data_IF_648250916108
#
_entry.id   IF_648250916108
#
_cell.length_a   1.000
_cell.length_b   1.000
_cell.length_c   1.000
_cell.angle_alpha   90.00
_cell.angle_beta   90.00
_cell.angle_gamma   90.00
#
_symmetry.space_group_name_H-M   'P 1'
#
loop_
_entity.id
_entity.type
_entity.pdbx_description
1 polymer ?
#
# COMPACT_ATOMS: atom_id res chain seq x y z
N UNK A 1 6.26 4.01 5.42
CA UNK A 1 6.09 2.70 5.57
C UNK A 1 7.31 2.13 4.90
N UNK A 2 7.62 0.53 5.65
CA UNK A 2 8.88 -0.23 4.69
C UNK A 2 8.49 -0.67 3.55
N UNK A 3 8.13 0.10 2.52
CA UNK A 3 7.86 -0.39 1.32
C UNK A 3 8.59 -1.57 0.37
N UNK A 4 7.99 -2.85 0.16
CA UNK A 4 9.09 -3.81 -0.73
C UNK A 4 7.95 -4.19 -1.99
N UNK A 5 9.19 -4.56 -3.06
CA UNK A 5 9.18 -5.15 -4.19
C UNK A 5 9.96 -5.89 -4.75
N UNK A 6 9.28 -7.29 -5.04
CA UNK A 6 9.92 -8.23 -5.40
C UNK A 6 10.97 -9.13 -4.43
N UNK A 7 10.95 -8.80 -2.96
CA UNK A 7 11.42 -9.68 -1.89
C UNK A 7 12.55 -8.43 -1.36
N UNK A 8 12.56 -7.36 -2.05
CA UNK A 8 13.27 -6.12 -1.13
C UNK A 8 12.87 -5.23 -0.46
N UNK A 9 12.84 -4.71 0.09
CA UNK A 9 12.36 -3.92 0.86
C UNK A 9 12.84 -2.05 1.29
N UNK A 10 12.37 -0.84 1.62
CA UNK A 10 12.82 -0.11 1.75
C UNK A 10 14.27 0.33 2.71
N UNK A 11 13.67 -0.77 3.77
CA UNK A 11 15.23 -1.32 5.08
C UNK A 11 16.30 -1.77 4.45
N UNK A 12 16.70 -2.29 3.69
CA UNK A 12 17.64 -2.79 2.87
C UNK A 12 18.28 -2.02 1.91
N UNK A 13 18.14 -0.87 1.51
CA UNK A 13 18.70 0.06 1.11
C UNK A 13 19.13 1.65 1.51
N UNK A 14 17.85 1.79 3.00
CA UNK A 14 18.60 3.09 3.34
C UNK A 14 19.20 2.59 4.16
N UNK A 15 19.87 4.03 4.58
CA UNK A 15 21.20 3.95 5.57
C UNK A 15 20.48 5.06 6.51
N UNK A 16 20.16 6.05 6.46
CA UNK A 16 19.78 7.55 7.27
C UNK A 16 18.14 8.40 6.82
N UNK A 17 17.92 8.11 7.69
CA UNK A 17 16.43 9.59 7.41
C UNK A 17 16.65 10.60 8.12
N UNK A 18 16.15 11.82 7.31
CA UNK A 18 16.61 13.21 7.99
C UNK A 18 15.18 13.33 7.97
N UNK A 19 14.69 13.75 9.64
CA UNK A 19 13.53 14.08 9.66
C UNK A 19 13.03 15.63 10.98
N UNK A 20 12.28 16.17 10.40
CA UNK A 20 11.81 17.49 11.19
C UNK A 20 10.21 17.03 11.95
N UNK A 21 10.51 17.17 13.50
CA UNK A 21 9.60 17.23 14.01
C UNK A 21 9.80 18.26 15.01
N UNK A 22 9.95 19.65 14.77
CA UNK A 22 10.44 20.92 15.69
C UNK A 22 11.99 21.13 15.56
N UNK A 23 12.62 20.14 15.74
CA UNK A 23 14.29 19.80 15.85
C UNK A 23 14.78 19.22 14.33
N UNK A 24 15.84 19.02 14.02
CA UNK A 24 16.71 18.42 12.80
C UNK A 24 17.13 16.88 13.75
N UNK A 25 16.87 15.96 13.33
CA UNK A 25 17.38 14.42 13.66
C UNK A 25 17.83 13.69 12.54
N UNK A 26 19.11 12.84 12.59
CA UNK A 26 19.14 12.10 11.44
C UNK A 26 18.87 10.98 12.47
N UNK A 27 17.89 9.75 11.58
CA UNK A 27 17.54 8.37 12.22
C UNK A 27 18.21 7.30 11.62
N UNK A 28 19.04 6.27 11.87
CA UNK A 28 19.54 5.80 11.33
C UNK A 28 18.77 4.51 11.12
N UNK A 29 19.23 3.53 10.02
CA UNK A 29 18.20 2.22 9.47
C UNK A 29 17.57 2.01 10.88
N UNK A 30 18.64 1.75 11.65
CA UNK A 30 18.46 0.78 13.20
C UNK A 30 16.98 1.77 13.90
N UNK A 31 17.20 2.91 13.94
CA UNK A 31 16.25 3.65 14.59
C UNK A 31 15.04 4.03 13.88
N UNK A 32 15.39 3.74 12.42
CA UNK A 32 14.11 3.91 11.63
C UNK A 32 13.06 2.34 12.32
N UNK A 33 13.41 1.60 12.97
CA UNK A 33 12.41 0.32 13.39
C UNK A 33 11.61 -0.60 12.15
N UNK A 34 12.39 -0.08 11.34
CA UNK A 34 11.62 -0.84 9.86
C UNK A 34 11.15 -2.50 10.08
N UNK A 35 9.32 -2.63 9.72
CA UNK A 35 8.94 -4.15 10.17
C UNK A 35 7.63 -3.85 8.62
N UNK A 36 6.99 -4.79 8.88
CA UNK A 36 5.98 -5.26 7.40
C UNK A 36 4.88 -4.40 8.13
N UNK A 37 5.04 -3.09 7.06
CA UNK A 37 4.26 -1.96 6.62
C UNK A 37 4.40 -0.73 7.86
N UNK A 38 5.33 -1.06 8.28
CA UNK A 38 5.99 -0.09 9.50
C UNK A 38 6.93 0.60 9.33
N UNK A 39 7.03 1.83 10.01
CA UNK A 39 8.58 2.61 10.66
C UNK A 39 8.17 3.76 11.30
N UNK A 40 9.18 4.15 12.25
CA UNK A 40 9.46 5.04 13.48
C UNK A 40 8.47 6.11 12.99
N UNK A 41 8.76 6.65 11.75
CA UNK A 41 8.24 7.86 10.77
C UNK A 41 6.81 7.75 10.72
N UNK A 42 6.21 6.45 11.08
CA UNK A 42 4.58 6.80 10.75
C UNK A 42 3.91 6.86 12.26
N UNK A 43 4.71 6.97 13.64
CA UNK A 43 4.52 6.75 14.75
C UNK A 43 4.50 8.15 15.36
N UNK A 44 5.55 9.35 14.73
CA UNK A 44 5.90 10.30 15.04
C UNK A 44 5.03 11.37 13.83
N UNK A 45 5.41 12.74 15.17
CA UNK A 45 4.39 13.79 13.61
C UNK A 45 5.84 14.44 13.38
N UNK A 46 6.15 13.79 12.33
CA UNK A 46 6.83 14.45 11.32
C UNK A 46 7.89 15.06 10.08
N UNK A 47 8.36 15.54 9.57
CA UNK A 47 8.91 16.04 7.81
C UNK A 47 10.04 15.33 7.51
N UNK A 48 9.54 14.63 6.64
CA UNK A 48 10.73 13.71 5.87
C UNK A 48 11.35 14.43 5.10
N UNK A 49 12.70 14.77 5.08
CA UNK A 49 13.81 16.10 4.63
C UNK A 49 14.10 15.44 3.78
N UNK A 50 15.28 14.53 3.50
CA UNK A 50 15.80 13.66 3.21
C UNK A 50 16.19 11.80 3.62
N UNK A 51 16.72 11.38 2.41
CA UNK A 51 16.90 9.99 2.77
C UNK A 51 17.83 9.94 2.10
N UNK A 52 19.43 8.74 2.65
CA UNK A 52 20.43 8.43 2.70
C UNK A 52 20.10 7.28 1.76
N UNK A 53 20.57 7.19 0.72
CA UNK A 53 20.57 5.22 0.47
C UNK A 53 21.74 4.84 0.07
N UNK A 54 22.03 3.31 0.33
CA UNK A 54 23.12 2.55 -0.34
C UNK A 54 23.24 2.41 -1.21
N UNK A 55 23.83 2.28 -2.48
CA UNK A 55 23.66 1.79 -3.75
C UNK A 55 24.72 1.01 -4.60
N UNK A 56 24.41 0.37 -4.66
CA UNK A 56 25.66 -0.71 -5.92
C UNK A 56 25.77 -0.27 -6.87
N UNK A 57 27.29 -0.13 -7.32
CA UNK A 57 27.80 -0.13 -9.01
C UNK A 57 27.11 -0.82 -9.53
N UNK A 58 26.55 -1.21 -10.99
CA UNK A 58 26.60 -1.88 -11.83
C UNK A 58 26.63 -1.39 -13.19
N UNK A 59 27.06 -2.18 -14.10
CA UNK A 59 26.62 -1.90 -15.68
C UNK A 59 25.78 -1.04 -16.06
N UNK A 60 25.93 -0.38 -16.63
CA UNK A 60 24.12 0.06 -17.97
C UNK A 60 23.19 -0.97 -18.11
N UNK A 61 23.87 -1.96 -18.87
CA UNK A 61 23.57 -3.26 -19.38
C UNK A 61 22.42 -4.00 -18.04
N UNK A 62 23.78 -3.71 -17.15
CA UNK A 62 22.36 -4.84 -16.05
C UNK A 62 21.52 -3.68 -15.38
N UNK A 63 21.37 -3.02 -15.02
CA UNK A 63 20.49 -1.66 -14.59
C UNK A 63 19.20 -1.92 -15.93
N UNK A 64 19.93 -1.69 -16.86
CA UNK A 64 18.37 -1.84 -18.21
C UNK A 64 17.77 -3.12 -18.16
N UNK A 65 18.14 -4.08 -17.80
CA UNK A 65 17.82 -5.58 -17.95
C UNK A 65 17.26 -5.75 -16.56
N UNK A 66 17.57 -5.07 -15.69
CA UNK A 66 16.83 -5.12 -13.99
C UNK A 66 15.54 -4.11 -14.26
N UNK A 67 15.50 -2.80 -14.75
CA UNK A 67 14.54 -1.82 -15.20
C UNK A 67 13.41 -2.68 -16.09
N UNK A 68 13.69 -3.23 -17.23
CA UNK A 68 12.73 -3.84 -17.94
C UNK A 68 12.44 -5.35 -17.07
N UNK A 69 12.73 -5.97 -16.39
CA UNK A 69 12.21 -7.09 -15.78
C UNK A 69 11.08 -6.72 -14.79
N UNK A 70 11.43 -5.54 -13.65
CA UNK A 70 10.56 -5.08 -13.13
C UNK A 70 8.77 -4.34 -13.63
N UNK A 71 9.37 -3.54 -14.75
CA UNK A 71 8.44 -3.05 -15.63
C UNK A 71 7.80 -4.04 -16.38
N UNK A 72 8.00 -4.99 -16.81
CA UNK A 72 7.14 -5.67 -17.26
C UNK A 72 6.15 -7.24 -15.99
N UNK A 73 6.91 -6.99 -14.96
CA UNK A 73 5.75 -7.42 -13.52
C UNK A 73 4.96 -6.36 -13.21
N UNK A 74 5.02 -5.02 -13.38
CA UNK A 74 4.59 -4.58 -13.57
C UNK A 74 2.75 -3.60 -14.21
N UNK A 75 3.85 -4.62 -15.06
CA UNK A 75 2.48 -4.40 -16.57
C UNK A 75 1.08 -5.66 -16.50
N UNK A 76 1.22 -5.94 -15.39
CA UNK A 76 0.23 -7.04 -14.81
C UNK A 76 -0.60 -6.55 -13.51
N UNK A 77 -0.18 -5.42 -12.76
CA UNK A 77 -1.16 -4.75 -12.21
C UNK A 77 -2.63 -3.97 -12.93
N UNK A 78 -3.24 -3.99 -12.23
CA UNK A 78 -4.25 -2.64 -12.58
C UNK A 78 -4.24 -1.65 -13.03
N UNK A 79 -4.89 -2.05 -13.80
CA UNK A 79 -4.44 -0.01 -14.62
C UNK A 79 -5.83 1.08 -14.40
N UNK A 80 -5.58 2.19 -14.34
CA UNK A 80 -6.49 2.77 -13.52
C UNK A 80 -6.14 3.92 -12.05
N UNK A 81 -7.29 4.55 -11.52
CA UNK A 81 -6.84 5.33 -10.41
C UNK A 81 -7.03 4.40 -9.49
N UNK A 82 -6.15 4.07 -8.65
CA UNK A 82 -6.23 3.28 -7.56
C UNK A 82 -4.83 3.86 -6.58
N UNK A 83 -4.36 3.46 -5.46
CA UNK A 83 -3.87 3.64 -4.88
C UNK A 83 -3.11 2.33 -4.28
N UNK A 84 -2.83 1.04 -4.93
CA UNK A 84 -2.60 -0.08 -4.71
C UNK A 84 -3.75 -0.92 -3.87
N UNK A 85 -2.51 -2.34 -3.46
CA UNK A 85 -3.32 -2.64 -2.68
C UNK A 85 -4.08 -1.82 -1.38
N UNK A 86 -5.37 -2.18 -1.16
CA UNK A 86 -5.87 -1.42 0.19
C UNK A 86 -5.67 -2.10 1.52
N UNK A 87 -5.61 -3.62 1.66
CA UNK A 87 -5.81 -4.39 3.01
C UNK A 87 -4.03 -4.46 3.10
N UNK A 88 -3.94 -4.97 4.04
CA UNK A 88 -2.41 -5.70 4.43
C UNK A 88 -3.04 -7.24 4.54
N UNK A 89 -2.14 -8.14 4.02
CA UNK A 89 -2.11 -9.33 4.16
C UNK A 89 -2.85 -10.29 6.01
N UNK A 90 -3.58 -11.14 5.59
CA UNK A 90 -3.68 -11.28 6.92
C UNK A 90 -3.10 -12.74 7.28
N UNK A 91 -2.71 -12.98 8.65
CA UNK A 91 -1.48 -14.08 8.75
C UNK A 91 -1.23 -14.76 7.46
N UNK A 92 0.00 -13.98 6.87
CA UNK A 92 0.65 -14.30 5.77
C UNK A 92 -0.01 -14.98 4.34
N UNK A 93 -1.62 -14.41 4.43
CA UNK A 93 -2.76 -15.10 3.22
C UNK A 93 -2.35 -13.83 3.10
N UNK A 94 -2.83 -13.31 1.57
CA UNK A 94 -2.79 -12.37 0.35
C UNK A 94 -4.29 -11.68 0.80
N UNK A 95 -4.39 -10.61 1.16
CA UNK A 95 -5.86 -9.92 1.33
C UNK A 95 -6.89 -10.30 -0.27
N UNK A 96 -5.80 -9.75 -1.00
CA UNK A 96 -6.54 -10.10 -2.33
C UNK A 96 -7.03 -11.64 -2.63
N UNK A 97 -6.14 -12.45 -2.48
CA UNK A 97 -6.78 -14.23 -2.17
C UNK A 97 -8.28 -14.06 -1.38
N UNK A 98 -8.16 -13.74 -0.63
CA UNK A 98 -9.25 -14.03 0.41
C UNK A 98 -10.38 -12.84 -0.08
N UNK A 99 -10.22 -11.95 -0.12
CA UNK A 99 -11.56 -10.99 -1.41
C UNK A 99 -11.93 -11.80 -2.38
N UNK A 100 -10.69 -12.18 -3.88
CA UNK A 100 -11.20 -13.06 -4.17
C UNK A 100 -12.10 -14.35 -3.46
N UNK A 101 -11.70 -14.99 -2.93
CA UNK A 101 -12.01 -16.31 -2.38
C UNK A 101 -13.85 -15.79 -1.66
N UNK A 102 -14.19 -14.35 -1.36
CA UNK A 102 -15.20 -14.26 -0.76
C UNK A 102 -15.86 -13.75 -2.04
N UNK A 103 -15.46 -14.27 -3.40
CA UNK A 103 -16.10 -13.40 -4.55
C UNK A 103 -16.41 -12.08 -4.80
N UNK A 104 -15.58 -11.17 -4.24
CA UNK A 104 -15.99 -10.02 -4.90
C UNK A 104 -15.35 -9.20 -5.86
N UNK A 105 -14.50 -10.18 -6.82
CA UNK A 105 -14.01 -9.46 -7.91
C UNK A 105 -14.89 -8.76 -8.38
N UNK A 106 -14.97 -7.07 -9.09
CA UNK A 106 -15.95 -6.76 -9.96
C UNK A 106 -17.21 -6.23 -8.86
N UNK A 107 -17.03 -6.19 -7.50
CA UNK A 107 -18.09 -6.08 -6.92
C UNK A 107 -18.12 -4.29 -7.06
N UNK A 108 -19.03 -3.70 -6.80
CA UNK A 108 -19.48 -2.03 -7.48
C UNK A 108 -20.32 -1.30 -5.88
N UNK A 109 -19.61 0.38 -5.87
CA UNK A 109 -19.96 0.89 -5.16
C UNK A 109 -19.80 2.12 -5.86
N UNK A 110 -21.34 2.79 -6.47
CA UNK A 110 -21.05 4.11 -7.45
C UNK A 110 -20.43 3.57 -8.43
N UNK A 111 -19.09 4.50 -8.31
CA UNK A 111 -18.32 4.51 -9.87
C UNK A 111 -16.73 3.59 -9.31
N UNK A 112 -16.69 3.40 -8.22
CA UNK A 112 -15.58 2.82 -7.93
C UNK A 112 -15.69 0.85 -7.82
N UNK A 113 -14.87 0.28 -7.79
CA UNK A 113 -14.78 -1.19 -8.06
C UNK A 113 -13.38 -1.79 -7.75
N UNK A 114 -14.15 -2.72 -7.28
CA UNK A 114 -12.66 -4.12 -7.49
C UNK A 114 -12.36 -4.94 -8.29
N UNK A 115 -11.15 -4.29 -8.26
CA UNK A 115 -10.41 -4.79 -10.06
C UNK A 115 -10.88 -6.92 -10.09
N UNK A 116 -10.84 -6.81 -11.37
CA UNK A 116 -10.44 -7.92 -11.84
C UNK A 116 -9.24 -8.79 -11.78
N UNK A 117 -8.55 -7.98 -12.40
CA UNK A 117 -7.01 -8.76 -12.14
C UNK A 117 -6.41 -8.64 -10.63
N UNK A 118 -6.78 -8.23 -9.78
CA UNK A 118 -5.90 -8.38 -8.51
C UNK A 118 -7.29 -8.09 -7.32
N UNK A 119 -7.86 -8.15 -6.89
CA UNK A 119 -9.18 -8.09 -5.78
C UNK A 119 -8.55 -7.10 -4.68
N UNK A 120 -7.14 -6.93 -4.22
CA UNK A 120 -7.39 -6.36 -3.10
C UNK A 120 -6.57 -4.63 -3.97
N UNK A 121 -6.84 -4.45 -4.87
CA UNK A 121 -7.12 -3.02 -5.69
C UNK A 121 -8.46 -2.59 -6.14
N UNK A 122 -8.84 -1.44 -5.68
CA UNK A 122 -10.15 -1.02 -5.65
C UNK A 122 -9.99 0.32 -6.54
N UNK A 123 -10.59 0.22 -7.94
CA UNK A 123 -10.26 1.49 -9.01
C UNK A 123 -11.09 2.27 -8.68
N UNK A 124 -11.37 3.57 -8.46
CA UNK A 124 -11.82 4.99 -8.69
C UNK A 124 -12.19 5.02 -10.70
N UNK A 125 -13.05 4.72 -10.58
CA UNK A 125 -13.92 4.82 -11.88
C UNK A 125 -14.87 6.49 -12.15
N UNK A 126 -14.68 6.71 -11.18
CA UNK A 126 -15.08 8.23 -10.71
C UNK A 126 -14.21 9.21 -10.20
N UNK A 127 -14.88 10.51 -9.71
CA UNK A 127 -14.29 11.42 -8.80
C UNK A 127 -14.07 11.45 -7.62
N UNK A 128 -15.12 10.75 -7.05
CA UNK A 128 -15.99 10.71 -5.41
C UNK A 128 -14.56 9.61 -5.13
N UNK A 129 -13.96 9.85 -4.10
CA UNK A 129 -13.19 9.74 -3.14
C UNK A 129 -13.80 8.43 -2.01
N UNK A 130 -15.80 9.44 -1.76
CA UNK A 130 -16.78 8.61 -0.92
C UNK A 130 -17.08 7.06 -1.47
N UNK A 131 -17.01 6.92 -2.62
CA UNK A 131 -17.27 5.37 -3.30
C UNK A 131 -16.33 4.81 -3.23
N UNK A 132 -14.95 5.03 -2.73
CA UNK A 132 -13.96 4.06 -2.97
C UNK A 132 -13.88 3.85 -0.92
N UNK A 133 -14.11 4.94 -0.19
CA UNK A 133 -14.33 4.24 1.08
C UNK A 133 -15.72 3.67 1.23
N UNK A 134 -16.87 3.53 0.95
CA UNK A 134 -17.85 2.73 1.17
C UNK A 134 -17.73 1.91 0.18
N UNK A 135 -16.58 1.33 -0.63
CA UNK A 135 -16.52 0.11 -1.32
C UNK A 135 -15.26 -0.62 -0.69
N UNK A 136 -14.44 -0.13 0.27
CA UNK A 136 -13.89 -0.65 1.57
C UNK A 136 -14.64 -0.99 2.33
N UNK A 137 -15.38 -0.65 3.18
CA UNK A 137 -16.31 -0.96 4.14
C UNK A 137 -17.44 -2.13 3.59
N UNK A 138 -18.05 -2.22 2.55
CA UNK A 138 -18.83 -2.97 1.54
C UNK A 138 -17.32 -4.39 1.53
N UNK A 139 -16.35 -4.38 1.40
CA UNK A 139 -15.28 -5.29 1.07
C UNK A 139 -15.41 -6.07 2.21
N UNK A 140 -14.83 -5.36 3.44
CA UNK A 140 -14.52 -5.70 4.80
C UNK A 140 -15.48 -6.23 5.84
N UNK A 141 -17.06 -5.60 5.52
CA UNK A 141 -17.99 -6.54 5.99
C UNK A 141 -18.34 -7.96 5.30
N UNK A 142 -18.23 -7.54 3.93
CA UNK A 142 -18.81 -8.89 3.21
C UNK A 142 -17.72 -10.45 3.63
N UNK A 143 -16.31 -10.14 3.64
CA UNK A 143 -15.13 -10.95 4.05
C UNK A 143 -15.87 -11.43 5.45
N UNK A 144 -15.70 -10.24 6.26
CA UNK A 144 -16.16 -10.73 7.66
C UNK A 144 -17.60 -11.58 7.58
N UNK A 145 -18.46 -11.28 7.14
CA UNK A 145 -19.53 -12.52 6.98
C UNK A 145 -18.90 -13.21 6.56
N UNK A 146 -18.43 -13.70 5.49
CA UNK A 146 -18.18 -15.10 5.16
C UNK A 146 -16.99 -16.28 5.72
N UNK A 147 -15.96 -15.14 6.23
CA UNK A 147 -14.77 -16.03 6.76
C UNK A 147 -14.61 -15.29 8.20
N UNK A 148 -15.19 -14.86 8.90
CA UNK A 148 -14.69 -14.16 10.16
C UNK A 148 -13.27 -13.39 10.56
N UNK A 149 -12.91 -12.73 8.97
CA UNK A 149 -11.99 -12.27 8.79
C UNK A 149 -11.97 -10.71 9.28
N UNK A 150 -11.73 -9.79 10.11
CA UNK A 150 -11.47 -8.36 9.54
C UNK A 150 -10.05 -8.09 8.97
N UNK A 151 -10.12 -7.42 7.71
CA UNK A 151 -9.23 -6.84 6.73
C UNK A 151 -9.02 -5.40 7.30
N UNK A 152 -7.25 -5.49 7.53
CA UNK A 152 -6.79 -4.50 8.14
C UNK A 152 -6.75 -3.21 7.00
N UNK A 153 -6.99 -2.21 6.85
CA UNK A 153 -6.54 -1.38 5.79
C UNK A 153 -4.99 -1.12 5.65
N UNK A 154 -4.35 -0.94 4.61
CA UNK A 154 -3.42 -0.05 4.03
C UNK A 154 -3.19 1.21 4.11
N UNK A 155 -4.05 1.73 3.80
CA UNK A 155 -4.96 2.55 2.78
C UNK A 155 -4.68 3.99 3.96
N UNK A 156 -4.43 5.10 4.36
CA UNK A 156 -4.80 6.18 5.08
C UNK A 156 -5.60 6.83 4.53
N UNK A 157 -6.81 7.67 5.02
CA UNK A 157 -8.18 8.60 4.98
C UNK A 157 -6.95 10.26 5.13
N UNK A 158 -7.31 10.99 4.49
CA UNK A 158 -7.08 12.36 4.22
C UNK A 158 -8.05 13.45 4.03
N UNK A 159 -8.54 13.90 5.25
CA UNK A 159 -9.85 14.50 5.04
C UNK A 159 -10.55 13.77 6.40
N UNK A 160 -11.93 14.39 5.76
CA UNK A 160 -13.65 13.95 6.36
C UNK A 160 -14.18 12.71 5.34
N UNK A 161 -13.70 11.63 6.20
CA UNK A 161 -14.77 10.53 6.17
C UNK A 161 -15.69 10.32 6.76
N UNK A 162 -15.86 11.20 7.93
CA UNK A 162 -17.04 10.08 8.47
C UNK A 162 -18.63 10.41 8.20
N UNK A 163 -19.37 9.17 8.51
CA UNK A 163 -20.38 8.57 8.24
C UNK A 163 -21.71 10.33 8.27
N UNK A 164 -21.61 10.89 7.42
CA UNK A 164 -22.22 11.60 7.59
C UNK A 164 -23.69 10.97 6.68
N UNK A 165 -24.37 10.10 7.09
CA UNK A 165 -25.77 9.43 7.04
C UNK A 165 -26.17 8.25 8.06
N UNK A 166 -26.82 9.27 9.00
CA UNK A 166 -27.78 8.91 9.73
C UNK A 166 -29.04 8.43 8.79
#
# INVERSE_FOLDING_TARGET
MNGGAGGKFMSDCIKSVRVFDGELHDLTNEECEFAYKHSTMRDIDCIILSVLFAVERQTPAAVAANIAARLKGRAALPAGRSCGCVFENYCGVSAGKIIEGAGLKGARVGKAYVSAEHADFIINGGDSSADVYALIRFVKDEVYKKFGITLKEEVCYIGDFNDSNG
#
